data_IF_925649258088
#
_entry.id   IF_925649258088
#
_cell.length_a   1.000
_cell.length_b   1.000
_cell.length_c   1.000
_cell.angle_alpha   90.00
_cell.angle_beta   90.00
_cell.angle_gamma   90.00
#
_symmetry.space_group_name_H-M   'P 1'
#
loop_
_entity.id
_entity.type
_entity.pdbx_description
1 polymer ?
#
# COMPACT_ATOMS: atom_id res chain seq x y z
N UNK A 1 -42.37 -24.68 37.66
CA UNK A 1 -40.63 -25.32 37.34
C UNK A 1 -40.26 -23.92 37.88
N UNK A 2 -40.02 -24.09 39.00
CA UNK A 2 -39.03 -22.40 39.08
C UNK A 2 -37.58 -23.30 39.18
N UNK A 3 -36.53 -21.87 38.09
CA UNK A 3 -35.15 -22.43 38.30
C UNK A 3 -34.63 -21.39 39.31
N UNK A 4 -33.85 -22.03 40.01
CA UNK A 4 -32.90 -21.91 40.70
C UNK A 4 -31.46 -22.07 40.38
N UNK A 5 -30.55 -21.12 40.46
CA UNK A 5 -29.19 -20.65 40.38
C UNK A 5 -28.30 -20.74 41.04
N UNK A 6 -26.88 -21.87 40.94
CA UNK A 6 -26.54 -22.34 41.61
C UNK A 6 -25.19 -21.22 41.94
N UNK A 7 -25.07 -20.90 43.39
CA UNK A 7 -24.08 -19.80 43.71
C UNK A 7 -22.90 -20.76 44.23
N UNK A 8 -21.62 -20.34 43.70
CA UNK A 8 -20.10 -20.90 43.85
C UNK A 8 -19.26 -20.22 45.20
N UNK A 9 -19.12 -20.98 45.91
CA UNK A 9 -18.20 -19.87 46.95
C UNK A 9 -16.95 -19.85 46.47
N UNK A 10 -16.00 -18.60 46.68
CA UNK A 10 -15.16 -18.44 46.24
C UNK A 10 -13.84 -18.53 47.78
N UNK A 11 -13.18 -19.42 47.76
CA UNK A 11 -12.55 -20.03 48.96
C UNK A 11 -11.10 -18.98 48.49
N UNK A 12 -10.64 -17.99 49.58
CA UNK A 12 -9.58 -17.49 49.83
C UNK A 12 -8.33 -18.47 50.26
N UNK A 13 -7.57 -19.04 49.38
CA UNK A 13 -6.02 -19.41 50.18
C UNK A 13 -5.29 -18.59 50.24
N UNK A 14 -4.81 -18.32 50.84
CA UNK A 14 -3.16 -17.09 51.25
C UNK A 14 -2.51 -18.30 51.35
N UNK A 15 -1.74 -17.95 49.94
CA UNK A 15 -0.12 -18.71 49.89
C UNK A 15 0.83 -17.96 50.37
N UNK A 16 1.75 -18.42 51.24
CA UNK A 16 2.72 -17.66 52.14
C UNK A 16 4.10 -18.01 50.78
N UNK A 17 4.36 -17.00 50.73
CA UNK A 17 5.59 -17.25 50.07
C UNK A 17 6.97 -17.10 50.65
N UNK A 18 8.34 -16.87 50.79
CA UNK A 18 9.07 -17.05 52.01
C UNK A 18 9.94 -15.82 51.11
N UNK A 19 10.89 -14.94 52.19
CA UNK A 19 11.15 -13.62 51.62
C UNK A 19 13.04 -14.11 51.27
N UNK A 20 12.98 -13.72 49.98
CA UNK A 20 14.37 -13.71 49.28
C UNK A 20 14.65 -12.06 48.82
N UNK A 21 15.69 -12.02 49.27
CA UNK A 21 16.43 -10.82 49.36
C UNK A 21 16.66 -10.28 48.01
N UNK A 22 15.79 -9.37 46.86
CA UNK A 22 16.09 -8.36 46.16
C UNK A 22 15.40 -7.05 46.20
N UNK A 23 16.90 -5.85 46.87
CA UNK A 23 16.23 -4.59 46.91
C UNK A 23 15.80 -4.27 45.41
N UNK A 24 14.58 -3.96 45.48
CA UNK A 24 13.74 -2.76 45.02
C UNK A 24 13.56 -1.18 45.77
N UNK A 25 14.51 -0.48 45.00
CA UNK A 25 13.90 1.06 45.14
C UNK A 25 12.82 0.96 44.00
N UNK A 26 11.51 1.61 44.38
CA UNK A 26 10.98 2.30 44.02
C UNK A 26 10.77 3.57 43.62
N UNK A 27 11.49 3.84 42.66
CA UNK A 27 11.52 5.61 42.18
C UNK A 27 10.41 5.83 41.30
N UNK A 28 9.37 6.32 42.14
CA UNK A 28 8.43 7.60 41.21
C UNK A 28 8.82 8.14 40.70
N UNK A 29 8.68 8.06 39.23
CA UNK A 29 9.16 9.52 38.33
C UNK A 29 8.47 9.75 37.15
N UNK A 30 7.23 10.48 37.84
CA UNK A 30 6.32 10.73 36.89
C UNK A 30 6.91 11.71 34.99
N UNK A 31 6.46 11.37 34.73
CA UNK A 31 6.25 12.52 33.15
C UNK A 31 7.85 12.50 32.68
N UNK A 32 8.09 11.33 32.01
CA UNK A 32 9.70 11.87 30.83
C UNK A 32 9.05 10.49 30.27
N UNK A 33 8.76 11.29 29.06
CA UNK A 33 8.64 9.96 27.51
C UNK A 33 10.12 9.28 27.39
N UNK A 34 10.29 8.53 28.22
CA UNK A 34 11.80 8.05 27.47
C UNK A 34 11.47 6.59 27.41
N UNK A 35 11.85 6.66 25.65
CA UNK A 35 11.33 5.11 24.93
C UNK A 35 12.62 4.18 25.37
N UNK A 36 11.91 3.30 26.12
CA UNK A 36 12.82 2.36 26.51
C UNK A 36 13.15 1.42 25.32
N UNK A 37 13.85 1.43 24.60
CA UNK A 37 14.37 0.26 23.44
C UNK A 37 15.17 -0.29 24.45
N UNK A 38 14.61 -2.03 24.25
CA UNK A 38 15.40 -2.94 25.11
C UNK A 38 16.31 -2.88 24.11
N UNK A 39 17.84 -3.09 23.77
CA UNK A 39 18.87 -3.40 23.43
C UNK A 39 19.64 -4.47 24.61
N UNK A 40 19.15 -5.64 23.78
CA UNK A 40 19.95 -6.51 24.87
C UNK A 40 21.70 -6.15 25.18
N UNK A 41 22.39 -5.86 25.87
CA UNK A 41 23.90 -5.30 25.42
C UNK A 41 24.38 -6.62 26.70
N UNK A 42 25.29 -7.35 25.57
CA UNK A 42 26.19 -8.21 25.88
C UNK A 42 27.47 -7.62 26.38
N UNK A 43 28.31 -7.47 27.45
CA UNK A 43 29.56 -6.59 27.76
C UNK A 43 30.04 -7.63 28.07
N UNK A 44 31.58 -7.68 27.12
CA UNK A 44 32.03 -8.37 27.44
C UNK A 44 32.91 -8.27 28.89
N UNK A 45 34.03 -9.55 29.23
CA UNK A 45 34.40 -9.61 30.76
C UNK A 45 35.60 -8.29 30.71
N UNK A 46 35.85 -7.53 29.73
CA UNK A 46 36.92 -6.50 29.99
C UNK A 46 36.04 -5.42 29.70
N UNK A 47 35.01 -4.86 30.00
CA UNK A 47 34.12 -3.05 30.05
C UNK A 47 34.84 -2.29 28.89
N UNK A 48 35.23 -3.16 27.73
CA UNK A 48 35.58 -2.22 26.82
C UNK A 48 33.97 -2.06 25.75
N UNK A 49 33.44 -1.22 25.76
CA UNK A 49 32.39 -1.11 24.22
C UNK A 49 32.51 -1.65 23.24
N UNK A 50 32.62 -2.74 23.15
CA UNK A 50 32.37 -3.58 21.48
C UNK A 50 31.33 -2.88 21.01
N UNK A 51 31.12 -1.43 20.62
CA UNK A 51 30.30 -0.69 19.80
C UNK A 51 30.91 -1.40 18.36
N UNK A 52 31.10 -2.51 18.16
CA UNK A 52 30.90 -2.85 16.73
C UNK A 52 29.60 -2.23 16.32
N UNK A 53 29.52 -1.72 16.49
CA UNK A 53 27.73 -1.13 15.86
C UNK A 53 28.23 -1.53 14.13
N UNK A 54 27.28 -2.57 13.95
CA UNK A 54 26.55 -3.38 12.61
C UNK A 54 26.82 -2.36 11.89
N UNK A 55 27.14 -1.86 10.79
CA UNK A 55 26.21 -0.26 10.12
C UNK A 55 25.04 -0.28 9.50
N UNK A 56 23.98 -0.25 9.92
CA UNK A 56 22.49 -0.86 9.37
C UNK A 56 22.60 0.03 8.37
N UNK A 57 22.44 -0.70 7.50
CA UNK A 57 22.00 0.65 6.17
C UNK A 57 20.27 0.64 6.12
N UNK A 58 20.13 -0.46 6.45
CA UNK A 58 18.66 -0.39 6.46
C UNK A 58 17.79 -0.77 7.25
N UNK A 59 16.93 -0.65 8.21
CA UNK A 59 16.00 -1.42 9.17
C UNK A 59 14.34 -1.29 9.31
N UNK A 60 13.78 -1.90 9.70
CA UNK A 60 12.55 -1.83 9.88
C UNK A 60 11.98 -1.62 11.35
N UNK A 61 11.16 -0.90 11.63
CA UNK A 61 10.94 -0.21 13.03
C UNK A 61 9.28 -0.52 13.01
N UNK A 62 8.44 -0.99 14.14
CA UNK A 62 7.41 -1.02 14.54
C UNK A 62 6.76 -0.37 15.04
N UNK A 63 6.24 0.39 15.30
CA UNK A 63 6.17 1.50 16.80
C UNK A 63 4.13 1.17 16.93
N UNK A 64 4.14 -0.12 17.93
CA UNK A 64 2.48 0.32 18.58
C UNK A 64 1.93 1.09 19.44
N UNK A 65 1.39 2.02 19.42
CA UNK A 65 0.85 3.09 20.42
C UNK A 65 -0.92 2.15 20.72
N UNK A 66 -1.37 3.09 22.12
CA UNK A 66 -2.10 2.75 22.22
C UNK A 66 -3.32 4.04 22.55
N UNK A 67 -4.21 4.19 21.89
CA UNK A 67 -5.00 5.92 22.09
C UNK A 67 -5.77 5.08 23.23
N UNK A 68 -5.79 5.70 24.38
CA UNK A 68 -6.96 6.03 25.58
C UNK A 68 -7.66 6.14 25.27
N UNK A 69 -7.91 7.68 24.51
CA UNK A 69 -9.26 7.93 24.47
C UNK A 69 -10.27 7.17 23.21
N UNK A 70 -9.35 6.81 22.37
CA UNK A 70 -10.24 6.08 21.21
C UNK A 70 -10.58 4.81 21.87
N UNK A 71 -9.45 4.11 22.48
CA UNK A 71 -9.90 2.61 22.70
C UNK A 71 -8.91 2.10 21.45
N UNK A 72 -8.01 2.45 20.74
CA UNK A 72 -7.84 1.71 19.44
C UNK A 72 -6.60 1.35 19.67
N UNK A 73 -6.06 0.87 18.93
CA UNK A 73 -4.52 0.33 18.59
C UNK A 73 -4.08 0.90 17.26
N UNK A 74 -3.04 2.06 17.37
CA UNK A 74 -2.42 2.66 16.05
C UNK A 74 -1.07 1.74 15.74
N UNK A 75 -1.16 1.78 14.32
CA UNK A 75 0.47 1.04 14.41
C UNK A 75 1.32 1.75 13.70
N UNK A 76 2.37 1.85 13.40
CA UNK A 76 3.06 2.86 12.74
C UNK A 76 4.50 1.71 12.33
N UNK A 77 4.40 1.88 10.84
CA UNK A 77 5.49 0.95 10.31
C UNK A 77 6.37 2.14 9.36
N UNK A 78 7.90 2.18 10.32
CA UNK A 78 9.28 3.14 9.88
C UNK A 78 9.82 2.14 9.32
N UNK A 79 10.19 2.38 7.59
CA UNK A 79 11.53 2.23 6.93
C UNK A 79 12.63 2.75 7.17
N UNK A 80 13.12 2.34 7.98
CA UNK A 80 14.62 3.63 7.80
C UNK A 80 15.44 2.95 7.07
N UNK A 81 16.49 4.40 6.59
CA UNK A 81 17.26 4.41 6.01
C UNK A 81 18.70 4.86 6.50
N UNK A 82 19.91 4.23 6.56
CA UNK A 82 20.90 4.79 7.43
C UNK A 82 21.42 5.68 6.33
N UNK A 83 22.59 6.86 6.72
CA UNK A 83 23.30 7.54 5.91
C UNK A 83 24.93 6.74 5.19
N UNK A 84 25.09 5.55 5.94
CA UNK A 84 26.03 3.83 5.39
C UNK A 84 25.37 3.61 4.13
N UNK A 85 24.20 3.36 4.16
CA UNK A 85 23.58 2.74 2.43
C UNK A 85 24.08 3.94 1.66
N UNK A 86 24.26 5.06 1.69
CA UNK A 86 24.58 5.83 0.62
C UNK A 86 26.04 5.92 0.60
N UNK A 87 26.72 6.17 2.12
CA UNK A 87 28.15 6.54 1.33
C UNK A 87 28.68 5.07 0.74
N UNK A 88 28.37 4.19 1.05
CA UNK A 88 28.53 2.56 0.13
C UNK A 88 28.88 2.09 -0.64
N UNK A 89 27.70 3.07 -1.24
CA UNK A 89 27.17 3.10 -2.96
C UNK A 89 26.11 1.99 -2.86
N UNK A 90 25.14 1.50 -1.64
CA UNK A 90 23.89 0.60 -2.11
C UNK A 90 23.01 1.02 -2.74
N UNK A 91 22.73 2.47 -2.49
CA UNK A 91 21.33 3.22 -3.45
C UNK A 91 21.91 3.65 -5.11
N UNK A 92 23.33 3.65 -4.78
CA UNK A 92 24.09 4.07 -6.20
C UNK A 92 23.86 2.96 -7.05
N UNK A 93 24.35 1.52 -6.56
CA UNK A 93 24.08 0.28 -7.02
C UNK A 93 23.02 -0.39 -7.42
N UNK A 94 21.87 0.09 -6.37
CA UNK A 94 20.44 -0.39 -6.72
C UNK A 94 19.52 0.12 -7.85
N UNK A 95 20.16 1.87 -7.52
CA UNK A 95 19.31 2.66 -9.09
C UNK A 95 17.75 2.54 -8.42
N UNK A 96 17.09 3.80 -9.33
CA UNK A 96 16.15 4.67 -9.36
C UNK A 96 15.08 3.61 -8.89
N UNK A 97 14.91 2.70 -10.24
CA UNK A 97 13.66 1.77 -10.48
C UNK A 97 13.98 0.95 -9.03
N UNK A 98 14.79 0.05 -9.18
CA UNK A 98 14.49 -0.83 -8.14
C UNK A 98 14.31 -0.30 -6.70
N UNK A 99 14.89 0.73 -6.11
CA UNK A 99 14.51 1.62 -4.80
C UNK A 99 13.32 2.01 -5.09
N UNK A 100 12.75 2.77 -6.50
CA UNK A 100 10.84 2.77 -6.07
C UNK A 100 10.56 1.42 -6.36
N UNK A 101 10.36 0.26 -6.38
CA UNK A 101 9.75 -1.14 -6.53
C UNK A 101 10.11 -1.25 -5.06
N UNK A 102 11.19 -1.35 -4.01
CA UNK A 102 11.53 -1.75 -3.12
C UNK A 102 10.56 -0.84 -2.17
N UNK A 103 10.60 1.08 -2.15
CA UNK A 103 9.85 1.45 -1.00
C UNK A 103 7.98 1.50 -1.68
N UNK A 104 8.36 0.74 -2.58
CA UNK A 104 6.37 0.81 -3.08
C UNK A 104 5.89 -0.75 -2.01
N UNK A 105 6.37 -2.05 -1.90
CA UNK A 105 6.61 -2.84 -1.50
C UNK A 105 6.63 -2.68 0.13
N UNK A 106 7.66 -2.23 0.33
CA UNK A 106 7.89 -1.87 2.03
C UNK A 106 6.27 -1.13 2.71
N UNK A 107 5.88 0.00 1.53
CA UNK A 107 4.81 0.24 1.88
C UNK A 107 3.29 -1.06 2.62
N UNK A 108 3.38 -1.46 2.07
CA UNK A 108 2.32 -3.22 1.81
C UNK A 108 2.84 -3.66 3.23
N UNK A 109 3.91 -3.69 3.68
CA UNK A 109 4.15 -4.27 5.06
C UNK A 109 3.33 -4.68 6.16
N UNK A 110 3.11 -6.40 6.71
CA UNK A 110 2.44 -5.77 7.90
C UNK A 110 3.32 -6.26 9.52
N UNK A 111 2.54 -6.19 10.35
CA UNK A 111 3.31 -6.82 11.84
C UNK A 111 4.22 -7.55 12.01
N UNK A 112 4.75 -8.77 10.64
CA UNK A 112 5.06 -9.68 10.24
C UNK A 112 6.64 -9.64 9.56
N UNK A 113 6.47 -7.84 8.89
CA UNK A 113 7.29 -7.63 8.14
C UNK A 113 7.42 -8.65 6.88
N UNK A 114 5.84 -9.05 6.77
CA UNK A 114 5.24 -9.86 5.76
C UNK A 114 4.86 -8.45 4.42
N UNK A 115 5.30 -8.31 3.35
CA UNK A 115 4.57 -7.20 2.41
C UNK A 115 3.67 -8.08 1.03
N UNK A 116 2.65 -7.85 0.96
CA UNK A 116 1.25 -8.53 0.16
C UNK A 116 0.87 -7.60 -1.33
N UNK A 117 1.76 -6.97 -1.49
CA UNK A 117 1.57 -6.25 -2.82
C UNK A 117 1.56 -6.98 -4.11
N UNK A 118 -0.16 -6.35 -4.99
CA UNK A 118 -0.31 -7.14 -6.11
C UNK A 118 0.57 -6.47 -7.08
N UNK A 119 0.89 -7.43 -8.28
CA UNK A 119 1.70 -6.64 -9.63
C UNK A 119 0.86 -5.52 -9.74
N UNK A 120 -0.02 -5.48 -10.04
CA UNK A 120 -0.76 -4.23 -10.21
C UNK A 120 -1.06 -3.19 -9.43
N UNK A 121 -0.89 -3.39 -8.18
CA UNK A 121 -0.92 -2.09 -7.07
C UNK A 121 0.48 -1.99 -6.91
N UNK A 122 1.71 -2.66 -7.34
CA UNK A 122 3.26 -1.91 -7.70
C UNK A 122 2.96 -1.27 -9.06
N UNK A 123 2.84 -2.03 -10.31
CA UNK A 123 2.48 -1.06 -11.08
C UNK A 123 1.73 0.30 -11.27
N UNK A 124 0.44 0.09 -10.25
CA UNK A 124 -0.33 2.14 -10.59
C UNK A 124 1.10 2.69 -9.41
N UNK A 125 1.36 2.35 -8.09
CA UNK A 125 2.18 2.96 -7.26
C UNK A 125 3.65 3.73 -8.27
N UNK A 126 3.91 3.10 -9.18
CA UNK A 126 5.05 3.30 -10.18
C UNK A 126 4.68 4.09 -11.14
N UNK A 127 3.00 4.67 -11.47
CA UNK A 127 2.93 5.23 -12.51
C UNK A 127 3.38 4.12 -14.23
N UNK A 128 3.77 2.80 -14.04
CA UNK A 128 3.99 2.09 -15.58
C UNK A 128 3.05 1.28 -15.88
N UNK A 129 3.06 0.05 -16.40
CA UNK A 129 2.33 -0.77 -17.05
C UNK A 129 3.07 -2.57 -16.00
N UNK A 130 2.45 -2.98 -16.24
CA UNK A 130 2.26 -4.26 -15.49
C UNK A 130 3.41 -5.31 -16.15
N UNK A 131 3.50 -5.20 -17.20
CA UNK A 131 5.28 -5.81 -17.68
C UNK A 131 6.09 -4.81 -16.87
N UNK A 132 6.64 -3.26 -16.84
CA UNK A 132 7.20 -3.13 -16.68
C UNK A 132 7.60 -3.53 -15.09
N UNK A 133 6.52 -3.41 -14.63
CA UNK A 133 6.58 -3.27 -12.87
C UNK A 133 7.35 -5.06 -13.06
N UNK A 134 6.22 -5.98 -13.35
CA UNK A 134 7.46 -7.43 -13.38
C UNK A 134 8.29 -7.41 -13.67
N UNK A 135 8.95 -6.34 -14.82
CA UNK A 135 10.26 -6.61 -14.69
C UNK A 135 11.48 -5.77 -14.17
N UNK A 136 10.96 -5.21 -12.96
CA UNK A 136 12.22 -4.44 -12.00
C UNK A 136 11.46 -5.36 -10.89
N UNK A 137 10.27 -5.90 -10.89
CA UNK A 137 10.43 -6.70 -9.01
C UNK A 137 11.67 -7.83 -9.63
N UNK A 138 11.42 -8.39 -11.06
CA UNK A 138 12.69 -9.33 -10.84
C UNK A 138 13.87 -9.17 -10.77
N UNK A 139 14.40 -8.23 -11.49
CA UNK A 139 15.27 -7.27 -11.05
C UNK A 139 15.66 -6.70 -9.87
N UNK A 140 14.76 -6.80 -8.94
CA UNK A 140 15.29 -6.36 -7.51
C UNK A 140 15.20 -7.59 -6.90
N UNK A 141 14.74 -8.81 -7.44
CA UNK A 141 14.51 -10.08 -6.52
C UNK A 141 15.71 -10.89 -6.84
N UNK A 142 16.57 -10.02 -7.95
CA UNK A 142 17.78 -10.89 -8.60
C UNK A 142 18.99 -9.84 -7.91
N UNK A 143 18.60 -8.87 -7.58
CA UNK A 143 19.40 -8.26 -7.21
C UNK A 143 20.75 -8.54 -6.01
N UNK A 144 22.03 -8.23 -5.76
CA UNK A 144 22.44 -9.11 -4.70
C UNK A 144 23.62 -7.64 -4.40
N UNK A 145 23.32 -7.64 -2.82
CA UNK A 145 24.56 -6.38 -2.16
C UNK A 145 25.49 -7.22 -1.37
N UNK A 146 26.42 -7.70 -1.48
CA UNK A 146 27.77 -7.93 -0.93
C UNK A 146 27.08 -9.63 -0.98
N UNK A 147 27.10 -10.09 -2.20
CA UNK A 147 26.27 -11.24 -2.54
C UNK A 147 24.92 -12.00 -1.39
N UNK A 148 24.56 -10.93 -0.91
CA UNK A 148 22.76 -11.05 0.01
C UNK A 148 21.87 -10.77 -0.61
N UNK A 149 20.82 -11.02 -0.98
CA UNK A 149 19.41 -10.31 -1.29
C UNK A 149 19.21 -9.57 -0.23
N UNK A 150 18.20 -8.71 -1.04
CA UNK A 150 18.00 -7.39 -0.17
C UNK A 150 15.93 -7.78 -0.15
N UNK A 151 15.66 -8.43 -1.20
CA UNK A 151 13.94 -9.34 -0.82
C UNK A 151 14.05 -10.35 -1.19
N UNK A 152 13.19 -11.13 -0.62
CA UNK A 152 12.53 -12.82 -0.93
C UNK A 152 11.30 -12.66 -1.23
N UNK A 153 11.05 -13.31 -2.14
CA UNK A 153 9.08 -14.12 -2.68
C UNK A 153 8.88 -15.29 -2.81
N UNK A 154 8.20 -15.25 -1.75
CA UNK A 154 7.60 -16.99 -1.43
C UNK A 154 6.24 -16.81 -2.23
N UNK A 155 5.57 -17.26 -3.33
CA UNK A 155 4.15 -17.59 -3.75
C UNK A 155 3.94 -18.63 -3.01
N UNK A 156 2.88 -17.82 -2.22
CA UNK A 156 1.30 -19.27 -1.41
C UNK A 156 -0.16 -19.51 -2.30
N UNK A 157 -0.33 -20.52 -2.41
CA UNK A 157 -1.93 -20.87 -2.56
C UNK A 157 -2.68 -20.42 -1.35
N UNK A 158 -4.44 -20.09 -1.98
CA UNK A 158 -4.96 -20.42 -0.68
C UNK A 158 -5.48 -21.38 -0.87
N UNK A 159 -6.08 -22.22 0.30
CA UNK A 159 -7.12 -23.38 0.49
C UNK A 159 -8.05 -23.02 -0.25
N UNK A 160 -8.63 -24.17 -1.59
CA UNK A 160 -9.66 -24.15 -2.34
C UNK A 160 -9.72 -22.82 -3.14
N UNK A 161 -8.26 -22.50 -3.33
CA UNK A 161 -8.47 -21.33 -4.88
C UNK A 161 -7.34 -21.24 -5.49
N UNK A 162 -7.36 -21.79 -6.91
CA UNK A 162 -6.08 -21.47 -7.73
C UNK A 162 -5.68 -20.47 -8.14
N UNK A 163 -6.00 -19.45 -7.28
CA UNK A 163 -5.47 -18.13 -7.26
C UNK A 163 -4.17 -17.90 -6.48
N UNK A 164 -2.49 -17.60 -6.81
CA UNK A 164 -1.10 -17.79 -6.25
C UNK A 164 -0.80 -16.10 -6.29
N UNK A 165 -0.44 -15.76 -4.83
CA UNK A 165 -0.42 -14.37 -4.41
C UNK A 165 1.49 -14.23 -4.43
N UNK A 166 2.04 -13.63 -4.59
CA UNK A 166 3.02 -13.30 -3.87
C UNK A 166 3.37 -12.47 -2.56
N UNK A 167 4.31 -13.22 -1.68
CA UNK A 167 4.14 -12.58 -0.57
C UNK A 167 5.79 -12.09 -0.24
N UNK A 168 6.33 -10.97 -0.32
CA UNK A 168 7.66 -10.33 0.20
C UNK A 168 8.00 -10.50 1.50
N UNK A 169 9.47 -10.74 1.75
CA UNK A 169 9.75 -10.14 2.72
C UNK A 169 11.07 -9.45 2.65
N UNK A 170 11.31 -8.20 3.01
CA UNK A 170 12.67 -7.30 3.02
C UNK A 170 13.61 -7.45 4.17
N UNK A 171 14.70 -8.23 3.50
CA UNK A 171 15.44 -9.03 4.25
C UNK A 171 16.41 -7.90 5.20
N UNK A 172 16.87 -7.47 6.46
CA UNK A 172 17.78 -6.97 6.70
C UNK A 172 19.12 -7.17 6.43
N UNK A 173 19.91 -6.19 4.87
CA UNK A 173 21.12 -6.30 4.50
C UNK A 173 22.25 -6.55 5.50
N UNK A 174 21.81 -6.20 6.72
CA UNK A 174 22.11 -5.33 7.79
C UNK A 174 23.28 -6.62 9.09
N UNK A 175 23.98 -7.41 8.26
CA UNK A 175 24.88 -8.41 9.23
C UNK A 175 26.22 -8.08 8.40
N UNK A 176 26.71 -6.95 7.69
CA UNK A 176 27.94 -6.69 7.50
C UNK A 176 28.85 -6.53 9.01
N UNK A 177 29.11 -7.80 9.41
CA UNK A 177 30.39 -7.36 10.66
C UNK A 177 31.31 -6.92 9.33
N UNK A 178 31.73 -5.23 9.54
CA UNK A 178 32.83 -4.54 9.01
C UNK A 178 33.95 -5.23 8.87
N UNK A 179 34.43 -5.75 7.45
CA UNK A 179 36.25 -6.00 7.23
C UNK A 179 36.71 -5.38 8.51
N UNK A 180 37.05 -5.85 9.43
CA UNK A 180 37.79 -5.36 10.40
C UNK A 180 39.35 -4.47 9.50
N UNK A 181 39.20 -3.44 9.54
CA UNK A 181 39.74 -2.60 8.65
C UNK A 181 41.07 -2.62 9.58
N UNK A 182 42.32 -3.64 8.54
CA UNK A 182 43.23 -3.63 8.96
C UNK A 182 44.07 -2.73 8.13
N UNK A 183 44.23 -1.26 8.91
CA UNK A 183 45.40 -0.41 8.51
C UNK A 183 46.57 -0.86 9.92
N UNK A 184 47.38 -1.78 9.39
CA UNK A 184 48.83 -1.70 10.00
C UNK A 184 49.34 -1.23 8.86
N UNK A 185 50.00 0.25 8.42
CA UNK A 185 51.05 -0.04 7.56
C UNK A 185 52.33 -0.49 7.61
N UNK A 186 52.75 -1.41 8.23
CA UNK A 186 54.18 -2.24 8.48
C UNK A 186 54.26 -3.53 8.97
N UNK A 187 53.16 -4.11 8.51
CA UNK A 187 53.17 -5.74 8.39
C UNK A 187 53.25 -6.51 7.24
N UNK A 188 54.77 -6.58 7.00
CA UNK A 188 55.27 -7.21 5.89
C UNK A 188 54.26 -8.74 5.43
N UNK A 189 53.65 -8.50 4.13
CA UNK A 189 52.43 -10.10 3.69
C UNK A 189 52.94 -11.61 3.83
N UNK A 190 52.16 -11.50 4.77
CA UNK A 190 51.97 -13.61 4.64
C UNK A 190 51.01 -14.18 3.95
N UNK A 191 51.40 -14.43 2.79
CA UNK A 191 51.29 -15.46 1.86
C UNK A 191 50.62 -16.23 2.28
N UNK A 192 48.91 -15.81 1.75
CA UNK A 192 47.51 -16.97 2.15
C UNK A 192 47.94 -17.86 0.62
N UNK A 193 47.84 -18.87 0.85
CA UNK A 193 48.28 -19.72 -0.46
C UNK A 193 46.77 -20.49 -0.44
N UNK A 194 46.10 -20.02 -1.62
CA UNK A 194 44.54 -20.61 -1.68
C UNK A 194 44.45 -21.26 -3.19
N UNK A 195 44.98 -22.80 -1.89
CA UNK A 195 45.18 -23.85 -3.36
C UNK A 195 43.36 -24.12 -3.75
N UNK A 196 42.67 -23.52 -4.82
CA UNK A 196 41.71 -23.62 -5.79
C UNK A 196 42.77 -22.98 -7.23
N UNK A 197 42.88 -24.65 -8.35
CA UNK A 197 43.07 -23.61 -9.21
C UNK A 197 41.48 -23.84 -9.93
N UNK A 198 41.85 -22.73 -11.37
CA UNK A 198 41.01 -23.30 -12.34
C UNK A 198 42.15 -22.07 -13.34
N UNK A 199 42.99 -22.71 -14.04
CA UNK A 199 43.63 -21.49 -15.16
C UNK A 199 43.01 -21.20 -16.53
N UNK A 200 43.37 -20.02 -16.54
CA UNK A 200 43.13 -19.34 -17.56
C UNK A 200 44.11 -18.68 -17.76
N UNK A 201 44.92 -19.34 -18.71
CA UNK A 201 46.32 -18.97 -19.07
C UNK A 201 46.06 -17.82 -20.10
N UNK A 202 46.53 -15.91 -19.61
CA UNK A 202 46.77 -15.17 -20.66
C UNK A 202 48.25 -14.73 -20.19
N UNK A 203 49.26 -15.11 -21.67
CA UNK A 203 50.19 -15.08 -21.84
C UNK A 203 50.48 -13.79 -23.15
N UNK A 204 51.12 -12.86 -21.81
CA UNK A 204 51.81 -11.99 -22.47
C UNK A 204 52.93 -11.91 -23.11
N UNK A 205 52.70 -11.11 -24.41
CA UNK A 205 54.29 -10.73 -25.26
C UNK A 205 54.75 -11.59 -25.98
N UNK A 206 55.46 -11.48 -27.35
CA UNK A 206 56.30 -10.56 -27.88
C UNK A 206 55.90 -9.77 -29.14
N UNK A 207 56.99 -9.59 -29.69
CA UNK A 207 57.24 -8.08 -30.73
C UNK A 207 57.22 -8.71 -31.86
N UNK A 208 57.25 -8.36 -32.55
CA UNK A 208 58.24 -8.29 -34.23
C UNK A 208 57.23 -8.04 -35.33
N UNK A 209 57.99 -6.71 -35.89
CA UNK A 209 58.26 -6.31 -37.50
C UNK A 209 57.89 -6.37 -38.37
N UNK A 210 57.23 -4.75 -38.72
CA UNK A 210 57.11 -4.51 -40.29
C UNK A 210 56.68 -5.10 -41.35
N UNK A 211 55.50 -4.90 -42.31
CA UNK A 211 55.95 -4.43 -43.51
C UNK A 211 54.22 -4.47 -43.84
N UNK A 212 54.43 -2.98 -44.86
CA UNK A 212 53.18 -2.54 -45.67
C UNK A 212 52.89 -4.05 -46.82
N UNK A 213 51.80 -4.18 -47.49
CA UNK A 213 50.91 -4.00 -48.14
C UNK A 213 49.65 -4.42 -48.76
N UNK A 214 49.40 -3.29 -49.43
CA UNK A 214 47.68 -3.87 -50.59
C UNK A 214 46.30 -3.88 -49.37
N UNK A 215 45.83 -2.98 -50.18
CA UNK A 215 44.34 -3.22 -49.84
C UNK A 215 44.27 -3.91 -51.40
N UNK A 216 43.04 -4.97 -51.22
CA UNK A 216 41.97 -5.36 -52.61
C UNK A 216 40.40 -4.66 -52.39
N UNK A 217 40.52 -4.12 -53.41
CA UNK A 217 39.04 -3.29 -53.59
C UNK A 217 38.20 -4.93 -53.85
N UNK A 218 37.10 -4.28 -52.56
CA UNK A 218 35.80 -5.42 -52.91
C UNK A 218 34.38 -4.65 -53.45
N UNK A 219 34.11 -5.04 -54.72
CA UNK A 219 33.21 -4.67 -55.59
C UNK A 219 31.93 -5.07 -55.07
N UNK A 220 31.16 -4.00 -55.50
CA UNK A 220 29.60 -3.82 -55.72
C UNK A 220 28.72 -5.00 -56.37
N UNK A 221 27.82 -6.03 -55.81
CA UNK A 221 26.83 -6.31 -56.98
C UNK A 221 25.36 -6.21 -56.83
N UNK A 222 25.18 -5.79 -57.89
CA UNK A 222 23.89 -5.29 -58.14
C UNK A 222 22.88 -6.51 -57.45
N UNK A 223 20.92 -5.88 -57.42
CA UNK A 223 19.98 -6.57 -57.27
C UNK A 223 19.98 -7.94 -58.11
N UNK A 224 18.56 -8.80 -58.13
CA UNK A 224 17.19 -8.33 -57.60
C UNK A 224 16.52 -9.60 -57.05
N UNK A 225 15.33 -8.39 -56.77
CA UNK A 225 14.10 -8.84 -56.08
C UNK A 225 13.97 -10.49 -56.25
N UNK A 226 13.52 -10.59 -54.81
CA UNK A 226 12.32 -11.70 -54.64
C UNK A 226 11.44 -11.06 -53.47
N UNK A 227 9.94 -11.45 -53.80
CA UNK A 227 9.09 -10.92 -53.38
C UNK A 227 8.59 -11.79 -52.47
N UNK A 228 8.32 -11.29 -50.74
CA UNK A 228 8.02 -12.32 -50.30
C UNK A 228 6.88 -10.95 -49.01
N UNK A 229 5.72 -11.46 -49.13
CA UNK A 229 4.70 -10.29 -48.89
C UNK A 229 4.25 -11.03 -47.61
N UNK A 230 5.07 -10.93 -45.97
CA UNK A 230 4.11 -10.90 -44.88
C UNK A 230 3.39 -9.77 -44.17
N UNK A 231 2.19 -9.89 -44.53
CA UNK A 231 1.46 -8.66 -44.48
C UNK A 231 0.77 -9.23 -42.74
N UNK A 232 1.60 -8.21 -42.02
CA UNK A 232 1.04 -8.09 -40.30
C UNK A 232 0.78 -7.07 -40.37
N UNK A 233 -0.79 -7.29 -39.73
CA UNK A 233 -1.27 -6.60 -38.58
C UNK A 233 -1.62 -5.14 -38.77
N UNK A 234 -2.68 -4.92 -38.51
CA UNK A 234 -3.08 -3.42 -38.44
C UNK A 234 -3.46 -3.53 -37.28
N UNK A 235 -2.68 -2.69 -36.46
CA UNK A 235 -2.79 -1.50 -35.58
C UNK A 235 -4.12 -0.82 -35.38
N UNK A 236 -4.90 -1.36 -34.69
CA UNK A 236 -5.92 -0.55 -34.69
C UNK A 236 -5.62 0.22 -33.16
N UNK A 237 -5.36 1.25 -33.28
CA UNK A 237 -5.19 2.52 -32.05
C UNK A 237 -6.63 2.73 -32.01
N UNK A 238 -6.83 2.24 -31.26
CA UNK A 238 -8.67 2.32 -30.59
C UNK A 238 -7.92 3.65 -29.46
N UNK A 239 -7.77 5.20 -30.26
CA UNK A 239 -7.89 6.13 -29.70
C UNK A 239 -9.13 6.71 -28.74
N UNK A 240 -9.25 6.21 -27.79
CA UNK A 240 -10.31 6.44 -26.47
C UNK A 240 -10.55 8.06 -26.69
N UNK A 241 -11.31 8.50 -27.70
CA UNK A 241 -11.76 9.80 -27.90
C UNK A 241 -13.06 10.08 -26.99
N UNK A 242 -13.07 10.01 -25.32
CA UNK A 242 -14.33 10.59 -24.94
C UNK A 242 -13.69 11.47 -23.66
N UNK A 243 -12.62 12.05 -23.32
CA UNK A 243 -12.69 12.38 -21.89
C UNK A 243 -12.26 14.17 -21.85
N UNK A 244 -12.81 14.82 -23.16
CA UNK A 244 -12.32 16.03 -23.08
C UNK A 244 -12.99 17.15 -22.34
N UNK A 245 -14.24 16.34 -22.13
CA UNK A 245 -15.48 17.87 -21.74
C UNK A 245 -16.09 17.35 -20.07
N UNK A 246 -16.00 16.88 -19.12
CA UNK A 246 -16.38 16.67 -17.59
C UNK A 246 -15.77 18.00 -16.94
N UNK A 247 -14.90 19.13 -17.26
CA UNK A 247 -15.35 20.55 -16.74
C UNK A 247 -15.83 21.42 -16.84
N UNK A 248 -16.72 21.72 -17.18
CA UNK A 248 -17.93 22.10 -17.24
C UNK A 248 -18.87 22.43 -15.81
N UNK A 249 -18.30 23.01 -14.93
CA UNK A 249 -19.16 23.07 -13.72
C UNK A 249 -20.19 24.00 -13.48
N UNK A 250 -21.32 23.75 -14.91
CA UNK A 250 -22.55 23.70 -14.85
C UNK A 250 -23.43 23.48 -13.80
N UNK A 251 -23.89 23.75 -12.78
CA UNK A 251 -25.06 23.15 -11.94
C UNK A 251 -25.97 22.51 -13.11
N UNK A 252 -26.69 21.42 -12.69
CA UNK A 252 -27.42 20.82 -13.43
C UNK A 252 -28.83 21.32 -13.46
N UNK A 253 -29.69 21.73 -14.49
CA UNK A 253 -30.27 22.12 -14.12
C UNK A 253 -31.73 21.84 -13.54
N UNK A 254 -32.22 22.01 -12.54
CA UNK A 254 -33.16 21.18 -12.21
C UNK A 254 -34.92 20.92 -12.57
N UNK A 255 -34.57 21.23 -13.73
CA UNK A 255 -36.10 20.37 -14.68
C UNK A 255 -35.69 19.95 -15.82
N UNK A 256 -34.22 19.71 -16.38
CA UNK A 256 -33.81 18.57 -17.62
C UNK A 256 -34.54 17.26 -17.01
N UNK A 257 -35.03 16.49 -18.11
CA UNK A 257 -35.51 15.61 -17.84
C UNK A 257 -34.05 14.54 -17.55
N UNK A 258 -34.44 13.48 -16.02
CA UNK A 258 -33.11 12.94 -16.25
C UNK A 258 -33.16 11.70 -17.12
N UNK A 259 -31.72 11.93 -18.04
CA UNK A 259 -31.07 10.92 -18.66
C UNK A 259 -30.77 10.04 -18.05
N UNK A 260 -30.72 8.84 -18.36
CA UNK A 260 -29.42 7.99 -17.13
C UNK A 260 -27.75 8.10 -17.70
N UNK A 261 -27.62 8.98 -18.98
CA UNK A 261 -26.02 9.89 -18.70
C UNK A 261 -25.87 10.97 -17.93
N UNK A 262 -27.50 11.56 -17.83
CA UNK A 262 -27.42 12.72 -16.86
C UNK A 262 -27.30 12.38 -15.53
N UNK A 263 -27.79 10.68 -15.15
CA UNK A 263 -27.70 10.60 -13.62
C UNK A 263 -26.53 9.83 -13.36
N UNK A 264 -25.54 9.69 -14.22
CA UNK A 264 -24.15 9.30 -14.64
C UNK A 264 -23.36 10.44 -13.94
N UNK A 265 -23.65 11.60 -14.79
CA UNK A 265 -23.05 12.49 -14.69
C UNK A 265 -23.04 13.47 -13.54
N UNK A 266 -24.32 13.31 -13.01
CA UNK A 266 -24.76 13.68 -11.77
C UNK A 266 -24.05 13.20 -10.59
N UNK A 267 -23.91 11.76 -10.52
CA UNK A 267 -23.36 11.12 -9.72
C UNK A 267 -21.42 11.32 -9.71
N UNK A 268 -21.06 11.16 -11.05
CA UNK A 268 -19.35 11.83 -10.92
C UNK A 268 -19.52 13.30 -10.17
N UNK A 269 -20.49 14.42 -10.33
CA UNK A 269 -19.78 15.73 -10.08
C UNK A 269 -19.97 15.67 -8.44
N UNK A 270 -21.04 15.03 -8.03
CA UNK A 270 -21.34 14.96 -6.06
C UNK A 270 -19.86 13.83 -5.45
N UNK A 271 -19.76 12.96 -6.36
CA UNK A 271 -18.50 11.77 -5.69
C UNK A 271 -17.19 12.70 -5.93
N UNK A 272 -17.03 14.13 -7.37
CA UNK A 272 -15.69 14.84 -7.25
C UNK A 272 -15.92 15.65 -6.01
N UNK A 273 -17.26 16.42 -5.60
CA UNK A 273 -17.46 17.55 -4.91
C UNK A 273 -16.91 16.55 -3.59
N UNK A 274 -17.09 15.80 -3.09
CA UNK A 274 -16.92 14.67 -1.63
C UNK A 274 -15.83 14.28 -1.77
N UNK A 275 -14.97 13.76 -2.83
CA UNK A 275 -13.80 12.92 -2.31
C UNK A 275 -12.20 13.52 -3.26
N UNK A 276 -13.03 14.43 -3.96
CA UNK A 276 -11.82 15.30 -4.71
C UNK A 276 -11.07 14.46 -5.68
N UNK A 277 -12.10 13.41 -6.12
CA UNK A 277 -11.03 12.62 -6.90
C UNK A 277 -12.33 12.62 -8.55
N UNK A 278 -11.64 12.24 -9.48
CA UNK A 278 -12.58 11.71 -10.95
C UNK A 278 -12.82 9.99 -10.52
N UNK A 279 -14.29 10.35 -10.98
CA UNK A 279 -14.92 9.10 -11.36
C UNK A 279 -14.86 8.49 -12.63
N UNK A 280 -14.22 7.41 -13.09
CA UNK A 280 -14.06 6.63 -14.47
C UNK A 280 -15.56 5.97 -14.76
N UNK A 281 -16.56 6.47 -15.16
CA UNK A 281 -17.77 6.02 -15.51
C UNK A 281 -17.19 4.07 -16.83
N UNK A 282 -17.84 3.23 -16.85
CA UNK A 282 -17.86 2.52 -18.34
C UNK A 282 -18.80 2.68 -18.74
N UNK A 283 -19.72 4.00 -19.73
CA UNK A 283 -20.36 4.60 -20.12
C UNK A 283 -21.45 3.46 -20.64
N UNK A 284 -21.08 2.30 -21.42
CA UNK A 284 -21.94 0.98 -22.01
C UNK A 284 -22.51 0.72 -21.17
N UNK A 285 -21.91 -0.08 -20.58
CA UNK A 285 -22.34 -0.76 -18.64
C UNK A 285 -22.79 -0.70 -17.80
N UNK A 286 -22.55 1.26 -17.42
CA UNK A 286 -23.11 1.39 -16.61
C UNK A 286 -24.78 2.40 -16.94
N UNK A 287 -24.58 2.89 -18.28
CA UNK A 287 -25.89 3.06 -18.69
C UNK A 287 -26.73 2.07 -18.82
N UNK A 288 -26.67 1.28 -19.35
CA UNK A 288 -27.29 0.05 -19.57
C UNK A 288 -28.51 -0.72 -17.87
N UNK A 289 -27.10 -0.29 -16.98
CA UNK A 289 -27.81 -0.51 -15.20
C UNK A 289 -28.12 0.57 -14.89
N UNK A 290 -28.07 1.91 -14.59
CA UNK A 290 -28.86 2.77 -14.35
C UNK A 290 -30.13 2.99 -15.37
N UNK A 291 -30.52 2.23 -16.34
CA UNK A 291 -31.83 2.52 -16.99
C UNK A 291 -32.31 1.27 -16.41
N UNK A 292 -31.88 -0.08 -16.21
CA UNK A 292 -32.24 -1.13 -15.90
C UNK A 292 -33.31 -1.15 -14.27
N UNK A 293 -31.97 -0.96 -13.36
CA UNK A 293 -32.37 -0.76 -12.04
C UNK A 293 -32.88 0.69 -11.08
N UNK A 294 -32.00 1.71 -11.69
CA UNK A 294 -32.75 2.60 -11.19
C UNK A 294 -33.89 3.26 -11.91
N UNK A 295 -33.22 3.65 -13.01
CA UNK A 295 -34.64 4.46 -13.79
C UNK A 295 -35.95 3.33 -14.21
N UNK A 296 -36.01 2.33 -13.86
CA UNK A 296 -37.13 0.91 -13.98
C UNK A 296 -37.60 1.00 -12.66
N UNK A 297 -37.31 1.53 -11.80
CA UNK A 297 -37.78 1.62 -10.26
C UNK A 297 -37.95 2.62 -9.34
N UNK A 298 -37.74 3.70 -9.28
CA UNK A 298 -36.96 4.94 -8.76
C UNK A 298 -37.89 6.26 -9.41
N UNK A 299 -38.34 7.31 -9.13
CA UNK A 299 -38.74 8.49 -10.00
C UNK A 299 -37.72 9.47 -9.80
N UNK A 300 -37.18 10.12 -11.26
CA UNK A 300 -35.90 11.42 -11.04
C UNK A 300 -36.16 11.85 -9.59
N UNK A 301 -36.69 12.55 -9.29
CA UNK A 301 -36.52 13.15 -7.51
C UNK A 301 -35.75 11.93 -6.95
N UNK A 302 -36.33 11.01 -6.46
CA UNK A 302 -35.90 9.70 -5.49
C UNK A 302 -34.51 9.74 -6.22
N UNK A 303 -34.40 9.19 -7.30
CA UNK A 303 -32.94 9.02 -7.88
C UNK A 303 -31.63 9.89 -7.50
N UNK A 304 -31.86 11.53 -7.58
CA UNK A 304 -31.72 12.59 -7.23
C UNK A 304 -31.01 12.39 -5.77
N UNK A 305 -32.41 12.17 -4.52
CA UNK A 305 -31.94 11.94 -3.43
C UNK A 305 -31.22 10.93 -3.35
N UNK A 306 -31.34 9.58 -3.88
CA UNK A 306 -30.61 8.55 -3.67
C UNK A 306 -28.88 8.95 -4.40
N UNK A 307 -28.95 9.40 -5.20
CA UNK A 307 -27.48 9.46 -5.15
C UNK A 307 -26.89 10.65 -4.42
N UNK A 308 -27.64 11.92 -3.59
CA UNK A 308 -27.06 12.71 -3.03
C UNK A 308 -26.83 11.88 -1.42
N UNK A 309 -27.62 10.97 -0.94
CA UNK A 309 -27.66 10.42 0.56
C UNK A 309 -26.51 9.29 -0.16
N UNK A 310 -26.19 8.70 -1.40
CA UNK A 310 -25.75 7.12 -1.32
C UNK A 310 -23.89 7.73 -0.88
N UNK A 311 -23.67 9.24 -1.93
CA UNK A 311 -22.49 10.08 -1.72
C UNK A 311 -21.82 10.13 -0.10
N UNK A 312 -23.16 11.10 0.47
CA UNK A 312 -22.85 11.58 1.61
C UNK A 312 -22.43 10.68 2.79
N UNK A 313 -23.22 9.13 2.67
CA UNK A 313 -23.57 8.66 3.91
C UNK A 313 -22.38 7.19 2.91
N UNK A 314 -21.68 7.02 2.08
CA UNK A 314 -21.01 5.94 2.18
C UNK A 314 -19.77 5.89 2.72
N UNK A 315 -19.18 6.31 3.40
CA UNK A 315 -18.09 6.00 4.46
C UNK A 315 -19.22 5.28 5.88
N UNK A 316 -20.41 5.69 6.11
CA UNK A 316 -20.65 5.28 7.42
C UNK A 316 -21.54 3.87 7.09
N UNK A 317 -21.74 3.36 5.67
CA UNK A 317 -22.64 2.29 5.42
C UNK A 317 -21.41 1.21 4.85
N UNK A 318 -20.21 1.58 4.26
CA UNK A 318 -19.20 0.94 3.79
C UNK A 318 -17.61 0.66 4.55
N UNK A 319 -18.28 -0.73 5.34
CA UNK A 319 -17.32 -1.31 5.88
C UNK A 319 -16.07 -2.07 5.31
N UNK A 320 -16.72 -2.23 3.90
CA UNK A 320 -15.49 -3.21 3.30
C UNK A 320 -14.02 -2.33 3.17
N UNK A 321 -12.86 -2.54 3.98
CA UNK A 321 -11.82 -1.67 3.45
C UNK A 321 -11.48 -2.47 1.75
N UNK A 322 -12.16 -2.80 1.39
CA UNK A 322 -11.85 -3.59 0.03
C UNK A 322 -12.20 -2.36 -1.22
N UNK A 323 -12.90 -1.63 -0.61
CA UNK A 323 -14.01 -0.22 -1.52
C UNK A 323 -14.10 1.02 -0.44
N UNK A 324 -13.10 1.90 -0.36
CA UNK A 324 -12.98 3.34 0.33
C UNK A 324 -14.09 4.15 -0.18
N UNK A 325 -14.48 4.13 -1.40
CA UNK A 325 -15.54 4.88 -2.13
C UNK A 325 -16.74 4.18 -3.09
N UNK A 326 -17.93 4.78 -3.16
CA UNK A 326 -19.03 4.20 -3.59
C UNK A 326 -18.61 4.30 -5.58
N UNK A 327 -19.09 3.09 -5.70
CA UNK A 327 -19.63 2.28 -7.25
C UNK A 327 -20.43 2.87 -7.85
N UNK A 328 -20.62 2.91 -9.07
CA UNK A 328 -21.48 3.21 -10.19
C UNK A 328 -22.70 1.66 -10.06
N UNK A 329 -21.71 0.75 -10.08
CA UNK A 329 -22.57 -0.78 -10.01
C UNK A 329 -23.39 -0.89 -8.42
N UNK A 330 -22.31 -0.38 -7.23
CA UNK A 330 -23.18 -0.42 -5.43
C UNK A 330 -24.41 0.82 -5.98
N UNK A 331 -24.28 1.80 -6.30
CA UNK A 331 -24.97 2.86 -6.41
C UNK A 331 -27.01 2.23 -6.79
N UNK A 332 -26.45 1.64 -7.88
CA UNK A 332 -27.27 0.78 -9.05
C UNK A 332 -28.04 -0.83 -7.94
N UNK A 333 -27.66 -1.49 -7.27
CA UNK A 333 -27.62 -2.77 -6.69
C UNK A 333 -28.21 -2.34 -4.89
N UNK A 334 -26.88 -2.19 -3.90
CA UNK A 334 -27.72 -1.98 -2.35
C UNK A 334 -27.97 -0.68 -1.82
N UNK A 335 -27.59 0.08 -2.79
CA UNK A 335 -27.72 1.86 -2.18
C UNK A 335 -28.84 2.10 -2.45
N UNK A 336 -29.98 1.97 -3.32
CA UNK A 336 -31.12 2.50 -3.23
C UNK A 336 -31.84 2.39 -2.30
N UNK A 337 -32.14 1.47 -1.66
CA UNK A 337 -33.02 1.08 -0.17
C UNK A 337 -32.38 1.56 0.85
N UNK A 338 -31.27 1.53 1.27
CA UNK A 338 -30.45 2.45 1.93
C UNK A 338 -30.94 3.92 2.14
N UNK A 339 -30.67 4.34 1.01
CA UNK A 339 -30.50 5.94 0.61
C UNK A 339 -32.18 6.51 0.97
N UNK A 340 -33.12 5.75 -0.10
CA UNK A 340 -34.54 5.82 1.09
C UNK A 340 -34.95 5.67 2.51
N UNK A 341 -34.52 4.58 2.86
CA UNK A 341 -34.79 4.64 3.99
C UNK A 341 -34.17 6.14 5.04
N UNK A 342 -32.89 6.56 4.61
CA UNK A 342 -32.43 7.45 4.76
C UNK A 342 -33.17 8.99 4.75
N UNK A 343 -33.95 8.90 3.33
CA UNK A 343 -34.82 10.06 3.11
C UNK A 343 -35.86 9.54 3.38
N UNK A 344 -36.45 9.06 4.23
CA UNK A 344 -37.92 8.75 4.62
C UNK A 344 -37.81 9.51 6.33
N UNK A 345 -36.95 8.71 6.65
CA UNK A 345 -36.37 9.60 8.05
C UNK A 345 -35.88 10.68 8.33
N UNK A 346 -35.17 11.18 7.44
CA UNK A 346 -34.87 12.87 7.39
C UNK A 346 -36.17 13.63 6.72
N UNK A 347 -37.28 13.19 6.09
CA UNK A 347 -38.56 13.74 5.61
C UNK A 347 -39.51 13.58 7.04
N UNK A 348 -39.58 12.19 7.87
CA UNK A 348 -40.50 12.58 9.24
C UNK A 348 -39.53 13.35 9.95
N UNK A 349 -38.07 13.27 10.26
CA UNK A 349 -37.50 14.34 11.30
C UNK A 349 -38.00 15.75 10.89
N UNK A 350 -38.21 16.14 9.60
CA UNK A 350 -38.55 17.27 9.41
C UNK A 350 -39.62 18.28 9.71
N UNK A 351 -40.87 17.10 9.88
CA UNK A 351 -42.02 16.87 9.87
C UNK A 351 -42.54 16.90 11.23
N UNK A 352 -41.27 16.63 12.36
CA UNK A 352 -41.69 17.05 13.68
C UNK A 352 -41.62 18.71 13.94
N UNK A 353 -43.30 18.40 14.43
CA UNK A 353 -43.55 19.89 14.84
C UNK A 353 -42.60 21.02 15.55
N UNK A 354 -41.74 22.00 15.22
CA UNK A 354 -40.76 22.25 16.01
C UNK A 354 -40.75 22.62 17.59
N UNK A 355 -41.70 22.81 17.90
CA UNK A 355 -42.23 23.00 19.50
C UNK A 355 -42.49 21.41 20.28
N UNK A 356 -41.82 20.39 19.78
CA UNK A 356 -41.76 18.60 20.45
C UNK A 356 -43.09 18.00 20.33
N UNK A 357 -43.98 18.63 19.28
CA UNK A 357 -45.36 18.25 18.76
C UNK A 357 -46.55 18.71 19.85
N UNK A 358 -45.98 19.65 19.96
CA UNK A 358 -47.17 20.98 20.55
C UNK A 358 -47.70 21.80 19.75
N UNK A 359 -48.67 22.17 19.15
CA UNK A 359 -49.16 23.36 18.45
C UNK A 359 -48.35 24.55 18.85
N UNK A 360 -48.46 25.52 18.09
CA UNK A 360 -48.27 26.79 19.15
C UNK A 360 -49.62 27.45 20.13
N UNK A 361 -50.80 27.06 19.49
CA UNK A 361 -51.70 27.05 20.50
C UNK A 361 -52.00 26.37 22.09
N UNK A 362 -51.45 25.06 21.75
CA UNK A 362 -51.22 24.46 23.04
C UNK A 362 -50.09 24.56 23.75
N UNK A 363 -48.66 25.64 23.47
CA UNK A 363 -48.09 25.83 23.98
C UNK A 363 -48.16 27.14 24.41
N UNK A 364 -49.32 28.40 23.82
CA UNK A 364 -49.90 29.65 24.78
C UNK A 364 -50.86 29.38 25.71
N UNK A 365 -51.20 28.36 25.55
CA UNK A 365 -52.28 27.38 26.30
C UNK A 365 -51.47 26.98 27.76
N UNK A 366 -50.23 27.11 27.72
CA UNK A 366 -49.78 26.78 28.60
C UNK A 366 -49.04 28.35 29.62
N UNK A 367 -48.55 28.81 28.67
CA UNK A 367 -48.51 29.86 29.12
C UNK A 367 -49.33 30.32 30.18
N UNK A 368 -50.85 30.50 29.74
CA UNK A 368 -51.76 31.40 30.21
C UNK A 368 -51.98 30.54 31.56
N UNK A 369 -51.38 29.85 31.79
CA UNK A 369 -51.57 28.55 33.06
C UNK A 369 -50.93 28.61 34.13
N UNK A 370 -49.67 29.53 34.11
CA UNK A 370 -48.53 30.04 34.60
C UNK A 370 -48.66 31.75 35.09
#
# INVERSE_FOLDING_TARGET
MMYQSPSTPYNNQIIHVPAGHFGWRVIFLSQIGLKIGINFLEVDEMGNEKNAATASMITMEIDKRFDIIEKTWEEEIYFKFYKTAVTTGLIAQLGPERWTVLCIIASYMDLNGECFPSQDTIAKGMGCSRQTACKWVNSLLEFRWEGQPIIQRVKRQTPNSQATYSFYTILPVSQIVPPTYVKDPDTPATVFDTKYGTTISTGNNSNNGINSNTLPDVKKPDAPATEFDIKYGTSITTSNHCNKDLNSNTGIPEDEPMTAQGVIKYFCMRYREKYDANCNPNWPKDTKMVKQRLMGQYSPEQIRQIVDISVEMYEKWGTLSKFPRPSIAALCTWMPEKALAVAKERTARMNVPEHGGRTAEELLALLDRI
#
